data_IF_084718190410
#
_entry.id   IF_084718190410
#
_cell.length_a   1.000
_cell.length_b   1.000
_cell.length_c   1.000
_cell.angle_alpha   90.00
_cell.angle_beta   90.00
_cell.angle_gamma   90.00
#
_symmetry.space_group_name_H-M   'P 1'
#
loop_
_entity.id
_entity.type
_entity.pdbx_description
1 polymer ?
#
# COMPACT_ATOMS: atom_id res chain seq x y z
N UNK A 1 -37.98 32.24 -28.61
CA UNK A 1 -37.30 32.32 -27.62
C UNK A 1 -38.18 30.96 -27.06
N UNK A 2 -38.08 29.12 -26.97
CA UNK A 2 -39.05 28.35 -26.89
C UNK A 2 -37.99 27.50 -26.16
N UNK A 3 -38.44 27.96 -24.74
CA UNK A 3 -37.62 26.60 -23.52
C UNK A 3 -38.58 25.22 -23.64
N UNK A 4 -38.04 24.25 -24.44
CA UNK A 4 -38.97 23.01 -24.01
C UNK A 4 -38.31 22.30 -22.94
N UNK A 5 -38.95 22.61 -21.45
CA UNK A 5 -39.06 22.40 -20.60
C UNK A 5 -39.51 20.20 -20.46
N UNK A 6 -38.14 19.71 -20.80
CA UNK A 6 -38.89 18.38 -20.79
C UNK A 6 -38.73 17.63 -18.79
N UNK A 7 -40.25 17.33 -19.06
CA UNK A 7 -41.07 17.13 -18.26
C UNK A 7 -40.11 15.46 -17.31
N UNK A 8 -39.02 16.19 -16.24
CA UNK A 8 -38.12 14.82 -16.03
C UNK A 8 -38.35 14.15 -14.67
N UNK A 9 -39.79 13.25 -15.16
CA UNK A 9 -40.39 12.83 -13.48
C UNK A 9 -40.55 10.90 -14.48
N UNK A 10 -39.97 10.58 -14.96
CA UNK A 10 -39.86 9.31 -14.92
C UNK A 10 -39.14 8.42 -14.39
N UNK A 11 -39.70 7.03 -13.84
CA UNK A 11 -38.74 6.09 -12.85
C UNK A 11 -37.87 5.56 -14.00
N UNK A 12 -36.75 5.44 -13.51
CA UNK A 12 -35.55 4.78 -14.28
C UNK A 12 -35.62 2.95 -14.18
N UNK A 13 -36.76 2.66 -15.30
CA UNK A 13 -36.90 1.06 -15.36
C UNK A 13 -35.71 0.63 -15.68
N UNK A 14 -34.72 0.83 -16.52
CA UNK A 14 -33.58 0.69 -17.04
C UNK A 14 -31.82 1.33 -15.53
N UNK A 15 -30.98 0.49 -16.58
CA UNK A 15 -29.33 0.87 -15.93
C UNK A 15 -29.57 2.64 -16.77
N UNK A 16 -28.94 3.23 -15.82
CA UNK A 16 -28.33 5.30 -16.26
C UNK A 16 -27.47 4.70 -17.41
N UNK A 17 -27.84 5.98 -18.08
CA UNK A 17 -26.48 5.68 -19.23
C UNK A 17 -25.40 6.26 -18.73
N UNK A 18 -23.99 5.75 -19.05
CA UNK A 18 -22.80 5.98 -18.60
C UNK A 18 -22.56 7.30 -18.13
N UNK A 19 -22.98 8.46 -19.11
CA UNK A 19 -23.07 9.86 -19.38
C UNK A 19 -23.38 10.27 -17.64
N UNK A 20 -24.71 10.07 -17.43
CA UNK A 20 -25.01 10.10 -15.59
C UNK A 20 -23.95 9.63 -14.89
N UNK A 21 -23.45 8.31 -15.19
CA UNK A 21 -22.55 8.04 -13.92
C UNK A 21 -21.28 8.87 -14.18
N UNK A 22 -20.79 9.55 -15.16
CA UNK A 22 -19.75 10.36 -15.42
C UNK A 22 -19.90 11.34 -14.92
N UNK A 23 -21.29 12.21 -15.09
CA UNK A 23 -21.75 13.68 -14.43
C UNK A 23 -22.00 13.39 -12.86
N UNK A 24 -22.09 12.21 -12.56
CA UNK A 24 -22.57 11.97 -11.00
C UNK A 24 -21.15 11.58 -9.94
N UNK A 25 -20.13 11.42 -10.62
CA UNK A 25 -18.33 11.44 -10.75
C UNK A 25 -17.49 12.98 -10.15
N UNK A 26 -17.71 13.22 -11.57
CA UNK A 26 -17.76 14.71 -11.53
C UNK A 26 -18.56 16.37 -10.92
N UNK A 27 -19.59 15.77 -10.12
CA UNK A 27 -19.90 16.32 -9.32
C UNK A 27 -21.26 17.45 -9.86
N UNK A 28 -21.51 16.87 -11.29
CA UNK A 28 -22.11 18.58 -12.13
C UNK A 28 -23.90 18.32 -12.23
N UNK A 29 -24.26 16.96 -11.59
CA UNK A 29 -25.19 16.31 -11.34
C UNK A 29 -26.57 17.04 -10.78
N UNK A 30 -27.26 17.06 -10.78
CA UNK A 30 -28.78 18.17 -10.21
C UNK A 30 -28.91 17.75 -8.60
N UNK A 31 -29.18 17.84 -8.03
CA UNK A 31 -29.68 17.55 -6.57
C UNK A 31 -30.66 16.23 -6.67
N UNK A 32 -31.59 16.50 -7.34
CA UNK A 32 -32.79 15.69 -8.06
C UNK A 32 -32.44 14.18 -8.24
N UNK A 33 -31.80 14.36 -9.13
CA UNK A 33 -30.34 13.43 -10.00
C UNK A 33 -29.67 12.42 -9.34
N UNK A 34 -28.87 13.49 -8.69
CA UNK A 34 -28.04 12.47 -7.82
C UNK A 34 -28.56 11.51 -6.73
N UNK A 35 -29.70 12.06 -6.06
CA UNK A 35 -30.35 11.02 -5.13
C UNK A 35 -30.92 10.04 -6.10
N UNK A 36 -31.32 10.20 -6.96
CA UNK A 36 -32.01 8.81 -8.03
C UNK A 36 -30.77 8.37 -8.29
N UNK A 37 -29.69 8.64 -9.03
CA UNK A 37 -28.62 7.79 -9.09
C UNK A 37 -27.83 7.27 -7.70
N UNK A 38 -27.96 7.45 -6.29
CA UNK A 38 -27.31 7.11 -5.55
C UNK A 38 -28.34 6.04 -4.72
N UNK A 39 -29.96 6.06 -4.56
CA UNK A 39 -30.91 5.22 -4.92
C UNK A 39 -30.66 4.28 -5.92
N UNK A 40 -30.18 4.28 -7.59
CA UNK A 40 -30.12 3.20 -8.41
C UNK A 40 -29.24 2.22 -7.63
N UNK A 41 -27.92 2.76 -7.69
CA UNK A 41 -26.52 2.20 -7.10
C UNK A 41 -26.74 1.50 -6.06
N UNK A 42 -27.04 1.71 -5.14
CA UNK A 42 -27.22 1.09 -4.15
C UNK A 42 -28.40 -0.70 -4.40
N UNK A 43 -28.92 -0.41 -5.42
CA UNK A 43 -30.02 -1.85 -5.93
C UNK A 43 -29.27 -2.69 -7.00
N UNK A 44 -28.53 -2.06 -7.53
CA UNK A 44 -28.62 -2.66 -9.17
C UNK A 44 -26.72 -2.77 -9.04
N UNK A 45 -26.23 -3.78 -8.44
CA UNK A 45 -24.78 -4.43 -8.73
C UNK A 45 -24.17 -4.25 -9.99
N UNK A 46 -24.72 -4.33 -10.92
CA UNK A 46 -23.81 -3.85 -12.22
C UNK A 46 -23.10 -2.64 -12.71
N UNK A 47 -24.69 -1.80 -11.64
CA UNK A 47 -24.33 -0.30 -11.98
C UNK A 47 -23.17 0.38 -10.90
N UNK A 48 -22.94 -0.14 -9.79
CA UNK A 48 -22.38 -0.04 -8.85
C UNK A 48 -20.86 -0.76 -9.15
N UNK A 49 -20.39 -1.76 -9.81
CA UNK A 49 -19.16 -2.05 -10.45
C UNK A 49 -18.66 -1.05 -11.69
N UNK A 50 -19.67 -0.58 -12.39
CA UNK A 50 -19.21 0.33 -13.22
C UNK A 50 -18.36 1.51 -12.34
N UNK A 51 -19.40 2.36 -11.71
CA UNK A 51 -18.98 3.14 -10.66
C UNK A 51 -17.77 2.88 -10.10
N UNK A 52 -17.76 1.69 -9.16
CA UNK A 52 -16.17 1.99 -7.96
C UNK A 52 -15.56 1.32 -9.16
N UNK A 53 -15.09 1.12 -10.21
CA UNK A 53 -14.34 0.76 -11.26
C UNK A 53 -13.92 2.16 -11.68
N UNK A 54 -14.76 3.15 -11.76
CA UNK A 54 -14.60 4.42 -12.70
C UNK A 54 -13.80 5.21 -11.70
N UNK A 55 -14.59 5.43 -10.05
CA UNK A 55 -13.57 5.99 -9.20
C UNK A 55 -12.08 5.53 -9.04
N UNK A 56 -11.52 4.09 -9.07
CA UNK A 56 -10.76 3.31 -8.89
C UNK A 56 -9.52 4.37 -9.83
N UNK A 57 -10.01 4.16 -10.93
CA UNK A 57 -9.54 5.12 -12.26
C UNK A 57 -9.25 6.80 -11.91
N UNK A 58 -10.62 7.46 -11.13
CA UNK A 58 -9.69 8.73 -11.00
C UNK A 58 -8.44 9.05 -9.92
N UNK A 59 -8.72 8.00 -8.83
CA UNK A 59 -7.88 8.17 -7.96
C UNK A 59 -5.96 7.23 -8.54
N UNK A 60 -6.03 6.30 -9.61
CA UNK A 60 -4.91 6.29 -10.24
C UNK A 60 -4.41 7.43 -10.29
N UNK A 61 -3.46 7.75 -9.51
CA UNK A 61 -3.03 9.09 -9.96
C UNK A 61 -1.90 9.19 -11.24
N UNK A 62 -2.90 9.97 -12.13
CA UNK A 62 -2.00 10.12 -13.23
C UNK A 62 -0.74 11.19 -13.41
N UNK A 63 0.24 9.94 -13.73
CA UNK A 63 1.29 10.44 -13.47
C UNK A 63 1.92 11.83 -14.00
N UNK A 64 1.04 12.83 -14.70
CA UNK A 64 1.17 14.16 -14.80
C UNK A 64 1.14 15.21 -14.27
N UNK A 65 0.24 15.09 -12.58
CA UNK A 65 0.41 16.65 -12.23
C UNK A 65 1.86 16.18 -11.46
N UNK A 66 2.64 17.04 -12.18
CA UNK A 66 4.00 18.01 -11.70
C UNK A 66 3.04 18.96 -11.79
N UNK A 67 3.37 19.63 -10.66
CA UNK A 67 2.54 21.26 -10.08
C UNK A 67 2.86 22.00 -11.14
N UNK A 68 1.55 23.07 -11.50
CA UNK A 68 1.79 24.50 -11.76
C UNK A 68 3.47 24.38 -12.71
N UNK A 69 2.96 24.65 -14.21
CA UNK A 69 3.51 25.20 -15.13
C UNK A 69 2.69 24.98 -16.24
N UNK A 70 2.01 25.37 -17.24
CA UNK A 70 1.70 25.59 -18.35
C UNK A 70 1.35 24.04 -19.19
N UNK A 71 -0.08 24.76 -19.14
CA UNK A 71 -1.24 24.14 -20.28
C UNK A 71 -0.37 24.14 -21.76
N UNK A 72 0.07 23.42 -22.36
CA UNK A 72 0.91 23.36 -23.77
C UNK A 72 -0.40 24.14 -24.60
N UNK A 73 0.19 25.24 -25.02
CA UNK A 73 -1.17 26.06 -26.07
C UNK A 73 -1.21 24.96 -27.25
N UNK A 74 -2.11 24.29 -27.79
CA UNK A 74 -2.83 23.85 -28.76
C UNK A 74 -2.48 25.39 -30.22
N UNK A 75 -1.30 24.99 -30.85
CA UNK A 75 -1.20 26.00 -31.98
C UNK A 75 -2.43 25.39 -32.97
N UNK A 76 -3.39 26.19 -32.84
CA UNK A 76 -4.08 26.75 -33.28
C UNK A 76 -4.34 27.64 -34.61
N UNK A 77 -4.05 27.31 -35.39
CA UNK A 77 -3.34 27.59 -36.57
C UNK A 77 -3.41 29.50 -37.27
N UNK A 78 -2.80 30.17 -36.94
CA UNK A 78 -2.54 31.49 -37.51
C UNK A 78 -1.65 31.38 -38.82
N UNK A 79 -2.59 31.79 -39.69
CA UNK A 79 -1.95 32.18 -40.76
C UNK A 79 -0.85 32.80 -41.18
N UNK A 80 -0.03 31.67 -42.64
CA UNK A 80 -0.40 31.67 -43.71
C UNK A 80 0.69 33.05 -43.98
N UNK A 81 2.27 33.28 -44.07
CA UNK A 81 2.58 33.79 -45.22
C UNK A 81 4.39 34.53 -44.74
N UNK A 82 5.09 33.94 -45.73
CA UNK A 82 6.33 34.60 -46.00
C UNK A 82 7.40 33.47 -45.99
N UNK A 83 7.91 33.23 -47.19
CA UNK A 83 9.10 31.82 -48.17
C UNK A 83 10.26 32.89 -48.10
N UNK A 84 11.37 32.19 -48.21
CA UNK A 84 12.48 32.33 -47.42
C UNK A 84 13.94 33.50 -47.41
N UNK A 85 14.80 33.63 -46.75
CA UNK A 85 15.79 33.80 -47.35
C UNK A 85 17.42 33.14 -46.33
N UNK A 86 17.97 31.91 -46.88
CA UNK A 86 18.75 31.17 -47.10
C UNK A 86 19.83 32.35 -46.72
N UNK A 87 20.73 31.59 -45.81
CA UNK A 87 22.13 31.85 -45.43
C UNK A 87 22.08 30.21 -44.87
N UNK A 88 23.29 29.70 -46.01
CA UNK A 88 23.94 28.99 -45.26
C UNK A 88 24.83 29.14 -44.87
N UNK A 89 25.65 28.41 -43.85
CA UNK A 89 26.79 28.21 -42.98
C UNK A 89 27.19 27.55 -41.93
N UNK A 90 27.42 25.85 -42.67
CA UNK A 90 28.39 25.43 -41.64
C UNK A 90 28.13 25.13 -40.12
N UNK A 91 27.22 24.09 -39.62
CA UNK A 91 27.57 23.10 -38.55
C UNK A 91 26.84 22.39 -38.71
N UNK A 92 26.83 20.90 -39.25
CA UNK A 92 25.86 19.56 -39.27
C UNK A 92 26.79 18.48 -38.87
N UNK A 93 27.74 18.67 -37.86
CA UNK A 93 28.45 17.92 -37.31
C UNK A 93 28.59 17.88 -35.59
N UNK A 94 27.79 18.22 -34.86
CA UNK A 94 27.84 17.71 -33.66
C UNK A 94 26.63 18.53 -32.80
N UNK A 95 26.20 17.93 -32.46
CA UNK A 95 24.85 17.21 -31.42
C UNK A 95 23.57 16.57 -31.46
N UNK A 96 24.32 15.09 -30.99
CA UNK A 96 23.12 14.21 -30.26
C UNK A 96 24.04 14.25 -28.92
N UNK A 97 24.07 14.83 -28.06
CA UNK A 97 24.52 14.14 -26.68
C UNK A 97 23.75 15.44 -25.48
N UNK A 98 23.36 16.47 -26.14
CA UNK A 98 22.21 17.02 -24.84
C UNK A 98 21.11 16.78 -24.24
N UNK A 99 20.33 15.80 -25.04
CA UNK A 99 18.96 15.16 -24.43
C UNK A 99 18.86 14.25 -23.78
N UNK A 100 20.21 13.54 -23.65
CA UNK A 100 20.57 11.97 -22.92
C UNK A 100 21.05 12.72 -20.97
N UNK A 101 21.36 13.65 -21.06
CA UNK A 101 21.66 14.35 -19.35
C UNK A 101 20.75 14.67 -18.50
N UNK A 102 19.72 15.08 -19.89
CA UNK A 102 18.66 15.45 -18.88
C UNK A 102 17.39 14.24 -18.54
N UNK A 103 17.28 13.10 -19.51
CA UNK A 103 16.88 11.70 -19.20
C UNK A 103 17.54 11.03 -17.61
N UNK A 104 18.79 11.15 -17.79
CA UNK A 104 19.38 10.18 -16.84
C UNK A 104 19.35 11.17 -15.19
N UNK A 105 19.47 12.53 -15.47
CA UNK A 105 18.96 13.65 -14.24
C UNK A 105 17.60 13.26 -13.82
N UNK A 106 17.02 13.31 -14.75
CA UNK A 106 15.10 13.29 -14.56
C UNK A 106 14.92 11.90 -14.09
N UNK A 107 15.63 10.84 -14.20
CA UNK A 107 15.03 9.52 -13.55
C UNK A 107 15.98 9.21 -12.32
N UNK A 108 16.88 10.12 -12.18
CA UNK A 108 17.43 10.08 -11.02
C UNK A 108 16.82 11.02 -10.06
N UNK A 109 16.36 12.27 -10.09
CA UNK A 109 15.71 12.77 -9.48
C UNK A 109 14.55 12.27 -9.32
N UNK A 110 13.49 11.89 -10.11
CA UNK A 110 12.43 10.69 -9.95
C UNK A 110 12.39 9.80 -8.79
N UNK A 111 13.71 8.90 -9.09
CA UNK A 111 13.63 8.35 -7.84
C UNK A 111 14.17 8.96 -6.67
N UNK A 112 14.30 9.68 -6.78
CA UNK A 112 15.05 10.42 -5.13
C UNK A 112 13.76 10.86 -4.59
N UNK A 113 12.44 11.02 -5.40
CA UNK A 113 11.19 11.79 -4.53
C UNK A 113 9.82 10.50 -4.70
N UNK A 114 10.49 9.71 -5.39
CA UNK A 114 9.21 8.55 -4.92
C UNK A 114 9.24 7.70 -4.15
N UNK A 115 7.66 7.76 -3.63
CA UNK A 115 7.99 7.00 -1.98
C UNK A 115 8.84 5.73 -2.21
N UNK A 116 9.15 5.34 -1.10
CA UNK A 116 10.04 3.92 -0.88
C UNK A 116 9.18 3.14 -1.02
N UNK A 117 9.42 1.96 -1.67
CA UNK A 117 8.20 0.86 -2.18
C UNK A 117 9.10 -0.36 -1.07
N UNK A 118 8.81 -0.33 0.07
CA UNK A 118 8.51 -1.47 0.76
C UNK A 118 8.09 -2.34 0.08
N UNK A 119 8.94 -3.53 -0.36
CA UNK A 119 8.42 -5.29 -0.79
C UNK A 119 8.35 -5.91 0.23
N UNK A 120 7.99 -7.30 0.28
CA UNK A 120 7.99 -8.47 0.82
C UNK A 120 9.63 -8.86 0.62
N UNK A 121 10.39 -8.98 -1.00
CA UNK A 121 11.39 -9.26 -1.33
C UNK A 121 12.73 -8.52 -0.53
N UNK A 122 12.01 -7.27 -0.89
CA UNK A 122 13.37 -6.13 -0.59
C UNK A 122 13.70 -6.20 1.09
N UNK A 123 12.54 -6.78 1.98
CA UNK A 123 12.54 -6.82 3.58
C UNK A 123 13.32 -7.76 3.82
N UNK A 124 13.10 -9.11 2.89
CA UNK A 124 13.36 -9.97 3.79
C UNK A 124 14.95 -10.74 3.08
N UNK A 125 15.32 -10.56 1.25
CA UNK A 125 16.42 -10.61 1.10
C UNK A 125 17.81 -10.10 1.91
N UNK A 126 17.43 -9.06 2.64
CA UNK A 126 18.56 -8.68 3.88
C UNK A 126 19.05 -9.81 4.99
N UNK A 127 18.01 -10.58 5.02
CA UNK A 127 17.80 -11.72 5.82
C UNK A 127 18.68 -12.68 5.81
N UNK A 128 18.84 -13.25 4.10
CA UNK A 128 19.34 -14.57 3.85
C UNK A 128 20.83 -14.11 4.44
N UNK A 129 20.75 -15.64 5.00
CA UNK A 129 22.01 -16.52 5.69
C UNK A 129 22.05 -15.96 7.32
N UNK A 130 21.43 -15.28 7.52
CA UNK A 130 21.08 -15.79 9.31
C UNK A 130 20.20 -16.91 9.17
N UNK A 131 20.82 -17.81 10.49
CA UNK A 131 19.96 -18.99 10.89
C UNK A 131 19.24 -18.95 12.57
N UNK A 132 18.34 -19.63 12.29
CA UNK A 132 17.44 -19.44 13.88
C UNK A 132 16.89 -18.15 13.85
N UNK A 133 16.02 -18.21 13.05
CA UNK A 133 15.64 -16.29 12.90
C UNK A 133 13.84 -16.87 13.51
N UNK A 134 13.77 -18.15 13.30
CA UNK A 134 11.97 -18.89 13.74
C UNK A 134 12.24 -18.79 15.15
N UNK A 135 13.12 -18.77 16.13
CA UNK A 135 13.04 -18.31 17.40
C UNK A 135 13.00 -17.17 18.10
N UNK A 136 12.67 -15.58 16.83
CA UNK A 136 12.49 -14.48 16.96
C UNK A 136 11.45 -13.70 16.07
N UNK A 137 10.34 -14.86 16.25
CA UNK A 137 9.39 -14.20 14.98
C UNK A 137 8.82 -13.95 15.97
N UNK A 138 7.51 -12.98 15.92
CA UNK A 138 6.85 -12.20 16.98
C UNK A 138 5.48 -13.28 17.45
N UNK A 139 5.29 -13.51 18.43
CA UNK A 139 4.81 -14.53 19.22
C UNK A 139 3.64 -13.29 19.95
N UNK A 140 2.10 -13.60 19.13
CA UNK A 140 1.37 -12.91 19.77
C UNK A 140 1.28 -13.28 21.49
N UNK A 141 0.97 -12.22 22.08
CA UNK A 141 0.38 -12.75 23.54
C UNK A 141 -1.43 -13.47 23.64
N UNK A 142 -1.31 -15.08 23.65
CA UNK A 142 -2.30 -15.54 23.54
C UNK A 142 -3.62 -14.82 24.65
N UNK A 143 -4.62 -13.82 24.37
CA UNK A 143 -4.80 -12.89 25.02
C UNK A 143 -6.72 -13.72 24.77
N UNK A 144 -7.59 -14.41 25.85
CA UNK A 144 -8.55 -14.97 25.68
C UNK A 144 -10.06 -13.85 25.82
N UNK A 145 -10.22 -12.90 24.78
CA UNK A 145 -11.04 -11.92 25.17
C UNK A 145 -12.15 -12.03 23.43
N UNK A 146 -13.47 -11.30 24.32
CA UNK A 146 -14.27 -11.35 23.00
C UNK A 146 -13.74 -10.02 22.23
N UNK A 147 -14.08 -9.96 20.88
CA UNK A 147 -13.74 -9.64 19.93
C UNK A 147 -15.13 -8.08 19.71
N UNK A 148 -14.83 -6.85 20.13
CA UNK A 148 -15.09 -5.32 19.81
C UNK A 148 -14.17 -5.06 18.60
N UNK A 149 -15.03 -4.49 17.76
CA UNK A 149 -14.66 -3.67 16.25
C UNK A 149 -13.83 -2.73 16.34
N UNK A 150 -12.77 -2.30 16.31
CA UNK A 150 -12.24 -1.28 16.19
C UNK A 150 -11.62 -0.66 15.01
N UNK A 151 -12.52 0.42 14.28
CA UNK A 151 -11.98 1.58 13.43
C UNK A 151 -10.58 1.85 12.65
N UNK A 152 -9.90 1.61 14.36
CA UNK A 152 -8.89 2.87 14.60
C UNK A 152 -7.59 1.83 13.98
N UNK A 153 -6.50 2.14 13.03
CA UNK A 153 -5.64 1.78 12.56
C UNK A 153 -6.09 0.40 11.94
N UNK A 154 -6.27 -0.04 10.95
CA UNK A 154 -6.71 -1.32 9.99
C UNK A 154 -5.37 -2.73 10.98
N UNK A 155 -5.22 -2.80 12.02
CA UNK A 155 -4.81 -3.64 12.88
C UNK A 155 -4.52 -5.14 12.17
N UNK A 156 -5.70 -5.34 11.79
CA UNK A 156 -5.52 -6.75 10.72
C UNK A 156 -4.81 -6.76 9.54
N UNK A 157 -4.47 -5.80 9.28
CA UNK A 157 -3.89 -4.97 8.14
C UNK A 157 -2.36 -4.94 8.47
N UNK A 158 -2.34 -4.49 9.32
CA UNK A 158 -1.11 -4.47 10.00
C UNK A 158 -0.33 -5.66 10.21
N UNK A 159 -0.89 -6.41 11.13
CA UNK A 159 -0.59 -7.83 11.60
C UNK A 159 -0.54 -8.38 10.42
N UNK A 160 -1.43 -8.63 9.40
CA UNK A 160 -1.01 -9.36 8.40
C UNK A 160 0.37 -9.05 7.58
N UNK A 161 1.11 -7.84 7.54
CA UNK A 161 2.51 -7.52 7.07
C UNK A 161 3.02 -8.01 8.18
N UNK A 162 3.39 -8.18 9.46
CA UNK A 162 4.06 -9.13 9.97
C UNK A 162 4.17 -10.28 9.83
N UNK A 163 2.71 -11.43 10.07
CA UNK A 163 2.63 -12.33 10.03
C UNK A 163 3.21 -13.33 8.50
N UNK A 164 3.34 -12.02 7.25
CA UNK A 164 3.81 -12.72 6.03
C UNK A 164 4.98 -12.48 6.34
N UNK A 165 6.12 -11.80 7.13
CA UNK A 165 7.01 -11.57 7.31
C UNK A 165 7.37 -13.13 7.75
N UNK A 166 6.76 -13.57 9.04
CA UNK A 166 7.35 -14.50 9.77
C UNK A 166 6.93 -15.89 8.87
N UNK A 167 5.81 -15.86 8.09
CA UNK A 167 5.31 -16.75 6.80
C UNK A 167 6.92 -17.31 6.19
N UNK A 168 7.27 -15.92 5.71
CA UNK A 168 8.59 -15.98 4.88
C UNK A 168 9.92 -16.25 5.39
N UNK A 169 10.02 -16.19 6.18
CA UNK A 169 11.46 -16.10 7.37
C UNK A 169 11.21 -18.18 7.78
N UNK A 170 10.07 -18.34 8.06
CA UNK A 170 9.37 -19.58 8.45
C UNK A 170 9.88 -20.70 7.35
N UNK A 171 9.55 -20.33 6.23
CA UNK A 171 9.20 -21.20 4.75
C UNK A 171 10.81 -21.07 4.45
N UNK A 172 11.76 -20.22 4.93
CA UNK A 172 12.90 -20.56 4.27
C UNK A 172 13.76 -20.81 5.28
N UNK A 173 13.53 -21.13 6.42
CA UNK A 173 14.53 -22.53 7.61
C UNK A 173 13.57 -23.58 7.53
N UNK A 174 12.46 -23.77 6.97
CA UNK A 174 11.51 -25.33 6.22
C UNK A 174 11.21 -25.49 8.14
N UNK A 175 11.03 -24.82 8.59
CA UNK A 175 10.76 -25.09 10.35
C UNK A 175 8.85 -24.98 10.06
N UNK A 176 8.28 -26.71 9.84
CA UNK A 176 7.02 -26.57 9.90
C UNK A 176 6.02 -26.19 10.68
N UNK A 177 6.89 -26.02 11.99
CA UNK A 177 5.74 -25.81 13.53
C UNK A 177 5.21 -24.46 12.80
N UNK A 178 6.28 -23.38 12.21
CA UNK A 178 6.73 -22.36 12.76
C UNK A 178 6.10 -21.64 11.36
N UNK A 179 5.98 -22.16 10.02
CA UNK A 179 4.59 -22.33 8.77
C UNK A 179 3.30 -22.39 9.43
N UNK A 180 3.01 -23.59 9.80
CA UNK A 180 1.51 -23.55 10.55
C UNK A 180 0.92 -22.29 11.24
N UNK A 181 1.93 -22.08 12.40
CA UNK A 181 1.57 -21.06 13.33
C UNK A 181 1.64 -19.95 12.55
N UNK A 182 2.63 -19.32 11.52
CA UNK A 182 2.26 -18.16 11.18
C UNK A 182 0.86 -17.77 10.07
N UNK A 183 0.83 -19.47 9.28
CA UNK A 183 -0.07 -19.40 8.59
C UNK A 183 -1.62 -19.08 9.28
N UNK A 184 -1.86 -20.15 10.49
CA UNK A 184 -2.90 -20.16 11.43
C UNK A 184 -3.11 -18.15 11.75
N UNK A 185 -2.15 -17.63 12.14
CA UNK A 185 -2.07 -16.03 12.80
C UNK A 185 -2.56 -15.02 11.63
N UNK A 186 -1.65 -15.21 10.36
CA UNK A 186 -1.98 -14.70 9.30
C UNK A 186 -3.39 -14.67 8.70
N UNK A 187 -4.01 -15.83 8.51
CA UNK A 187 -5.30 -16.41 8.17
C UNK A 187 -6.24 -15.84 8.45
N UNK A 188 -6.00 -15.39 10.09
CA UNK A 188 -6.88 -15.37 11.28
C UNK A 188 -7.14 -13.42 11.08
N UNK A 189 -5.95 -12.75 10.81
CA UNK A 189 -5.97 -11.27 10.54
C UNK A 189 -6.56 -11.43 9.55
N UNK A 190 -6.04 -11.85 8.12
CA UNK A 190 -6.91 -11.62 6.67
C UNK A 190 -7.87 -11.87 6.50
N UNK A 191 -8.79 -12.39 7.32
CA UNK A 191 -9.94 -12.99 7.62
C UNK A 191 -10.93 -11.53 7.96
N UNK A 192 -10.23 -10.90 9.22
CA UNK A 192 -10.89 -9.62 9.80
C UNK A 192 -10.39 -8.19 8.66
N UNK A 193 -9.91 -8.33 7.79
CA UNK A 193 -9.59 -7.46 6.48
C UNK A 193 -11.05 -7.43 5.62
N UNK A 194 -11.79 -5.98 5.24
CA UNK A 194 -12.81 -6.24 4.64
C UNK A 194 -12.15 -6.32 2.78
N UNK A 195 -13.24 -7.43 2.32
CA UNK A 195 -13.00 -8.00 1.50
C UNK A 195 -12.34 -9.16 1.34
N UNK A 196 -11.36 -9.20 2.01
CA UNK A 196 -10.35 -10.83 2.13
C UNK A 196 -10.40 -11.70 2.72
N UNK A 197 -11.93 -11.67 3.14
CA UNK A 197 -12.42 -13.08 4.28
C UNK A 197 -11.96 -14.21 3.35
N UNK A 198 -12.51 -14.19 2.04
CA UNK A 198 -12.24 -15.75 1.22
C UNK A 198 -10.46 -16.60 1.00
N UNK A 199 -10.14 -15.36 1.06
CA UNK A 199 -8.52 -15.32 0.98
C UNK A 199 -7.69 -15.86 2.57
N UNK A 200 -8.36 -15.21 3.71
CA UNK A 200 -7.92 -15.95 4.71
C UNK A 200 -8.36 -17.20 4.92
N UNK A 201 -9.31 -17.34 4.67
CA UNK A 201 -10.23 -19.13 4.87
C UNK A 201 -9.11 -19.50 3.93
N UNK A 202 -8.73 -19.40 2.91
CA UNK A 202 -8.14 -20.47 2.48
C UNK A 202 -6.19 -19.95 3.02
N UNK A 203 -5.91 -19.69 3.17
CA UNK A 203 -4.93 -19.41 3.93
C UNK A 203 -4.55 -20.04 5.29
N UNK A 204 -5.76 -19.56 6.00
CA UNK A 204 -5.61 -20.85 7.05
C UNK A 204 -6.07 -22.68 7.09
N UNK A 205 -6.18 -22.58 5.63
CA UNK A 205 -6.87 -23.81 5.29
C UNK A 205 -5.36 -24.64 5.30
N UNK A 206 -4.88 -23.71 4.37
CA UNK A 206 -3.18 -24.29 4.15
C UNK A 206 -2.27 -24.50 5.34
N UNK A 207 -2.79 -24.03 6.18
CA UNK A 207 -1.88 -24.56 7.75
C UNK A 207 -2.12 -25.78 7.85
N UNK A 208 -3.25 -26.79 7.37
CA UNK A 208 -3.13 -27.93 7.84
C UNK A 208 -2.99 -28.80 6.37
N UNK A 209 -2.27 -28.32 5.90
CA UNK A 209 -1.89 -29.15 4.51
C UNK A 209 -0.42 -28.70 4.67
N UNK A 210 0.35 -28.00 5.77
CA UNK A 210 1.91 -27.77 5.47
C UNK A 210 3.12 -29.43 5.08
N UNK A 211 2.71 -30.31 5.65
CA UNK A 211 2.99 -31.64 5.64
C UNK A 211 3.00 -32.40 4.57
N UNK A 212 2.64 -31.76 3.50
CA UNK A 212 1.73 -31.99 2.36
C UNK A 212 2.69 -31.94 0.83
N UNK A 213 2.98 -32.61 -0.01
CA UNK A 213 3.77 -32.31 -1.19
C UNK A 213 3.27 -31.36 -1.91
N UNK A 214 3.86 -30.32 -2.50
CA UNK A 214 3.31 -29.07 -3.02
C UNK A 214 2.37 -28.03 -2.36
N UNK A 215 2.32 -28.29 -0.91
CA UNK A 215 1.68 -27.25 0.11
C UNK A 215 2.60 -25.92 0.21
N UNK A 216 3.78 -26.09 -0.41
CA UNK A 216 5.24 -24.89 -0.24
C UNK A 216 4.52 -23.81 -1.26
N UNK A 217 4.18 -24.57 -2.89
CA UNK A 217 3.69 -23.64 -3.69
C UNK A 217 1.95 -23.22 -3.80
N UNK A 218 1.31 -24.03 -3.34
CA UNK A 218 0.30 -23.18 -2.71
C UNK A 218 0.39 -22.18 -1.34
N UNK A 219 1.10 -22.22 -0.54
CA UNK A 219 1.36 -21.27 0.30
C UNK A 219 2.26 -19.89 -0.66
N UNK A 220 3.28 -20.28 -1.28
CA UNK A 220 3.95 -18.93 -2.12
C UNK A 220 2.71 -18.18 -2.68
N UNK A 221 1.95 -18.62 -3.60
CA UNK A 221 0.99 -18.39 -4.32
C UNK A 221 0.16 -17.47 -3.62
N UNK A 222 -0.66 -17.82 -2.48
CA UNK A 222 -1.64 -17.09 -1.16
C UNK A 222 -0.68 -16.20 -0.82
N UNK A 223 0.65 -16.40 -0.42
CA UNK A 223 1.56 -14.98 -0.28
C UNK A 223 1.68 -13.74 -1.15
N UNK A 224 1.46 -14.32 -1.93
CA UNK A 224 1.66 -13.86 -3.28
C UNK A 224 0.36 -13.08 -3.72
N UNK A 225 -0.59 -13.52 -3.15
CA UNK A 225 -1.94 -12.72 -3.73
C UNK A 225 -2.10 -11.91 -2.54
N UNK A 226 -2.09 -12.03 -1.35
CA UNK A 226 -2.27 -11.06 -0.32
C UNK A 226 -1.27 -9.92 -0.56
N UNK A 227 0.34 -9.89 -0.89
CA UNK A 227 0.61 -8.96 -1.16
C UNK A 227 0.46 -8.04 -2.40
N UNK A 228 -0.25 -8.93 -3.61
CA UNK A 228 -0.87 -8.31 -4.43
C UNK A 228 -2.12 -7.08 -4.16
N UNK A 229 -3.13 -7.58 -3.09
CA UNK A 229 -4.15 -7.28 -2.24
C UNK A 229 -4.20 -5.88 -1.37
N UNK A 230 -2.69 -6.19 -0.40
CA UNK A 230 -2.89 -5.39 0.38
C UNK A 230 -1.39 -4.26 0.02
N UNK A 231 -0.15 -4.81 -1.15
CA UNK A 231 1.00 -4.30 -1.04
C UNK A 231 1.09 -2.40 -1.12
N UNK A 232 -0.56 -2.27 -1.87
CA UNK A 232 -0.26 -0.85 -1.51
C UNK A 232 -0.75 0.04 -0.23
N UNK A 233 -1.15 -0.64 0.80
CA UNK A 233 -1.36 -0.27 1.63
C UNK A 233 -0.32 0.34 2.77
N UNK A 234 -0.47 1.40 3.25
CA UNK A 234 0.85 2.25 3.94
C UNK A 234 0.59 1.28 5.33
N UNK A 235 -0.49 0.68 6.24
CA UNK A 235 -0.78 -0.39 7.27
C UNK A 235 -0.33 -1.83 6.97
N UNK A 236 -0.31 -1.63 5.99
CA UNK A 236 0.37 -3.70 5.30
C UNK A 236 2.04 -3.34 5.71
N UNK A 237 2.03 -2.19 4.55
CA UNK A 237 3.79 -1.86 4.61
C UNK A 237 4.16 -1.46 5.82
N UNK A 238 4.02 -1.08 6.97
CA UNK A 238 4.17 -0.28 7.91
C UNK A 238 4.58 -2.00 9.01
N UNK A 239 3.57 -2.84 9.03
CA UNK A 239 3.83 -4.21 9.41
C UNK A 239 4.87 -5.06 8.79
N UNK A 240 5.14 -5.13 7.96
CA UNK A 240 5.91 -5.44 7.07
C UNK A 240 7.50 -4.79 7.91
N UNK A 241 7.63 -3.76 7.54
CA UNK A 241 8.62 -3.25 7.78
C UNK A 241 8.99 -3.11 9.37
N UNK A 242 8.31 -3.45 10.17
CA UNK A 242 8.32 -3.11 11.59
C UNK A 242 9.10 -4.38 12.18
N UNK A 243 8.12 -5.91 11.29
CA UNK A 243 8.72 -6.98 11.74
C UNK A 243 10.33 -7.35 11.12
N UNK A 244 10.16 -7.18 9.69
CA UNK A 244 11.79 -7.15 9.57
C UNK A 244 12.63 -6.49 9.58
N UNK A 245 12.45 -5.37 10.41
CA UNK A 245 13.23 -4.51 11.37
C UNK A 245 13.64 -4.44 12.60
N UNK A 246 12.74 -5.44 13.19
CA UNK A 246 12.88 -6.41 14.56
C UNK A 246 13.99 -7.49 14.31
N UNK A 247 13.32 -8.54 13.18
CA UNK A 247 14.16 -9.72 12.87
C UNK A 247 15.88 -9.03 12.45
N UNK A 248 15.89 -8.10 11.79
CA UNK A 248 17.42 -8.15 11.57
C UNK A 248 18.20 -7.24 12.32
N UNK A 249 17.37 -6.21 13.38
CA UNK A 249 18.31 -6.23 14.66
C UNK A 249 18.36 -7.52 15.66
N UNK A 250 17.31 -8.49 15.71
CA UNK A 250 17.54 -9.50 16.61
C UNK A 250 18.90 -10.13 15.74
N UNK A 251 18.59 -10.17 14.66
CA UNK A 251 19.88 -11.29 14.25
C UNK A 251 20.90 -10.33 14.11
N UNK A 252 20.93 -9.17 14.53
CA UNK A 252 22.19 -8.45 14.12
C UNK A 252 22.61 -8.19 12.86
N UNK A 253 21.86 -8.03 11.90
CA UNK A 253 21.84 -7.79 10.39
C UNK A 253 21.80 -6.58 10.16
N UNK A 254 23.36 -6.04 9.84
CA UNK A 254 23.11 -4.56 9.65
C UNK A 254 22.76 -4.03 8.29
N UNK A 255 22.47 -5.29 7.29
CA UNK A 255 22.27 -5.19 5.60
C UNK A 255 20.94 -3.93 6.07
N UNK A 256 19.50 -4.35 6.43
CA UNK A 256 18.21 -3.67 6.89
C UNK A 256 18.60 -2.31 6.86
N UNK A 257 19.66 -2.16 7.59
CA UNK A 257 19.61 -0.65 8.38
C UNK A 257 20.37 0.05 7.23
N UNK A 258 21.32 -0.50 6.85
CA UNK A 258 21.97 0.37 5.39
C UNK A 258 21.34 0.18 3.99
N UNK A 259 20.51 -0.22 4.01
CA UNK A 259 19.47 0.15 2.76
C UNK A 259 18.90 1.81 3.09
N UNK A 260 19.15 2.55 2.17
CA UNK A 260 18.38 3.67 2.29
C UNK A 260 16.52 3.66 2.09
N UNK A 261 15.94 2.90 1.51
CA UNK A 261 14.54 2.95 1.25
C UNK A 261 14.17 2.62 2.19
N UNK A 262 14.79 1.65 3.61
CA UNK A 262 14.23 1.03 4.75
C UNK A 262 14.20 2.25 5.31
N UNK A 263 15.40 3.09 5.77
CA UNK A 263 15.42 4.65 6.64
C UNK A 263 14.47 5.47 5.71
N UNK A 264 14.22 5.55 4.30
CA UNK A 264 13.45 6.53 3.93
C UNK A 264 11.83 6.01 3.98
N UNK A 265 11.29 4.77 5.02
CA UNK A 265 10.13 4.62 4.92
C UNK A 265 10.07 5.15 7.06
N UNK A 266 10.79 5.67 7.14
CA UNK A 266 10.37 5.93 8.53
C UNK A 266 9.47 6.95 8.72
N UNK A 267 9.15 8.80 7.57
CA UNK A 267 9.14 9.54 7.62
C UNK A 267 7.70 8.85 6.92
N UNK A 268 7.09 7.76 6.83
CA UNK A 268 6.17 7.59 5.94
C UNK A 268 5.27 6.80 7.15
N UNK A 269 5.82 5.61 7.74
CA UNK A 269 5.46 5.30 9.26
C UNK A 269 5.00 6.19 10.52
N UNK A 270 5.49 7.58 10.15
CA UNK A 270 5.42 8.34 11.05
C UNK A 270 4.39 9.17 11.10
N UNK A 271 3.91 9.35 9.51
CA UNK A 271 2.63 10.02 9.08
C UNK A 271 1.60 8.98 8.85
N UNK A 272 1.56 7.83 8.97
CA UNK A 272 0.93 6.31 9.01
C UNK A 272 0.23 6.61 10.28
N UNK A 273 1.02 6.53 11.48
CA UNK A 273 0.79 6.93 12.68
C UNK A 273 0.10 8.12 13.48
N UNK A 274 0.35 9.38 12.23
CA UNK A 274 -0.18 10.40 12.36
C UNK A 274 -1.77 10.79 13.11
N UNK A 275 -2.52 9.63 12.36
CA UNK A 275 -3.61 9.84 12.70
C UNK A 275 -4.64 8.87 13.75
N UNK A 276 -3.64 8.33 14.03
CA UNK A 276 -4.45 7.63 15.61
C UNK A 276 -4.56 8.54 16.81
N UNK A 277 -5.20 7.91 17.48
CA UNK A 277 -5.60 8.75 18.98
C UNK A 277 -4.55 8.96 20.22
N UNK A 278 -4.51 10.05 20.24
CA UNK A 278 -3.40 10.33 21.33
C UNK A 278 -2.92 9.54 22.18
N UNK A 279 -3.35 8.43 22.79
CA UNK A 279 -3.19 7.22 24.13
C UNK A 279 -1.99 6.83 23.41
N UNK A 280 -2.05 6.26 21.97
CA UNK A 280 -1.02 5.57 21.31
C UNK A 280 -0.36 5.92 20.05
N UNK A 281 -0.61 7.60 19.99
CA UNK A 281 0.21 7.88 18.61
C UNK A 281 1.15 8.49 19.47
N UNK A 282 1.34 9.06 21.11
CA UNK A 282 2.63 9.26 21.65
C UNK A 282 3.43 7.91 21.92
N UNK A 283 2.96 6.88 22.28
CA UNK A 283 3.88 5.96 22.20
C UNK A 283 4.07 5.31 21.31
N UNK A 284 3.47 4.70 19.73
CA UNK A 284 4.08 4.59 18.64
C UNK A 284 5.03 5.75 18.24
N UNK A 285 4.93 7.15 18.41
CA UNK A 285 5.67 7.98 17.82
C UNK A 285 7.32 8.16 18.63
N UNK A 286 6.85 7.67 20.18
CA UNK A 286 8.65 7.33 20.66
C UNK A 286 9.34 6.71 20.40
N UNK A 287 8.43 5.45 19.87
CA UNK A 287 8.97 3.91 19.19
C UNK A 287 9.67 4.66 17.94
N UNK A 288 9.48 5.08 17.06
CA UNK A 288 9.56 5.61 16.01
C UNK A 288 10.80 6.88 15.82
N UNK A 289 10.63 7.26 16.82
CA UNK A 289 11.88 8.55 17.10
C UNK A 289 13.08 7.57 17.65
N UNK A 290 12.75 6.55 18.48
CA UNK A 290 14.02 6.53 19.15
C UNK A 290 14.63 4.96 17.86
N UNK A 291 14.17 4.66 16.99
CA UNK A 291 14.26 4.03 16.10
C UNK A 291 15.08 4.63 15.01
N UNK A 292 15.14 5.82 14.08
CA UNK A 292 15.95 7.31 13.71
C UNK A 292 17.07 7.35 14.62
N UNK A 293 16.80 7.49 15.84
CA UNK A 293 18.10 7.85 16.53
C UNK A 293 19.20 6.52 16.47
N UNK A 294 18.93 5.58 16.67
CA UNK A 294 19.65 4.56 16.77
C UNK A 294 19.50 4.03 15.26
N UNK A 295 19.24 4.05 14.21
CA UNK A 295 19.78 3.64 13.37
C UNK A 295 20.93 3.33 12.54
N UNK A 296 22.00 3.95 13.28
CA UNK A 296 23.34 3.53 12.57
C UNK A 296 23.97 2.27 12.52
N UNK A 297 22.90 1.48 13.28
CA UNK A 297 23.07 -0.42 13.26
C UNK A 297 24.11 -0.49 13.97
N UNK A 298 25.15 0.28 14.80
CA UNK A 298 26.01 0.15 15.93
C UNK A 298 25.86 -0.51 17.09
N UNK A 299 24.78 -0.70 17.51
CA UNK A 299 23.71 -1.37 18.43
C UNK A 299 22.28 -1.81 17.98
N UNK A 300 22.10 -2.85 18.28
CA UNK A 300 21.00 -3.65 17.65
C UNK A 300 19.73 -4.01 18.95
N UNK A 301 20.70 -4.03 20.15
CA UNK A 301 19.67 -4.27 21.04
C UNK A 301 18.28 -3.36 21.40
N UNK A 302 18.85 -2.00 21.79
CA UNK A 302 17.90 -1.18 21.63
C UNK A 302 16.76 -0.98 20.13
N UNK A 303 16.99 -1.41 18.59
CA UNK A 303 16.46 -1.44 18.23
C UNK A 303 15.63 -2.27 17.79
N UNK A 304 16.28 -3.50 18.26
CA UNK A 304 14.87 -4.88 18.56
C UNK A 304 14.43 -4.52 19.21
N UNK A 305 14.13 -4.04 20.74
CA UNK A 305 13.49 -3.62 21.84
C UNK A 305 12.46 -2.55 21.24
N UNK A 306 12.72 -1.64 20.17
CA UNK A 306 12.25 -0.70 19.74
C UNK A 306 10.65 -1.09 18.74
N UNK A 307 11.39 -1.69 17.52
CA UNK A 307 10.40 -2.46 16.56
C UNK A 307 9.74 -3.43 17.00
N UNK A 308 10.10 -4.64 18.55
CA UNK A 308 9.01 -5.36 18.84
C UNK A 308 8.17 -4.08 19.82
N UNK A 309 8.62 -3.54 20.33
CA UNK A 309 7.74 -2.32 21.53
C UNK A 309 6.94 -1.83 19.93
N UNK A 310 6.93 -1.44 18.80
CA UNK A 310 6.24 -0.89 17.96
C UNK A 310 5.05 -2.27 17.82
N UNK A 311 5.09 -2.67 17.46
CA UNK A 311 4.33 -4.42 17.16
C UNK A 311 3.16 -4.18 18.00
N UNK A 312 4.09 -4.87 19.59
CA UNK A 312 3.37 -4.75 20.71
C UNK A 312 2.40 -3.69 20.44
N UNK A 313 2.14 -2.49 20.42
CA UNK A 313 1.49 -1.61 20.86
C UNK A 313 0.44 -1.56 20.20
N UNK A 314 0.46 -1.69 18.42
CA UNK A 314 -0.04 -1.47 17.56
C UNK A 314 -1.16 -3.21 18.14
N UNK A 315 -0.56 -4.34 18.15
CA UNK A 315 -1.46 -5.37 18.65
C UNK A 315 -2.31 -5.11 19.55
N UNK A 316 -1.76 -4.55 20.62
CA UNK A 316 -2.70 -4.40 22.14
C UNK A 316 -3.70 -3.10 22.01
N UNK A 317 -3.45 -2.37 21.00
CA UNK A 317 -4.49 -1.44 20.50
C UNK A 317 -6.08 -1.74 20.77
N UNK A 318 -6.25 -3.00 20.03
CA UNK A 318 -7.59 -3.62 19.99
C UNK A 318 -8.58 -3.71 21.76
N UNK A 319 -7.74 -4.04 22.60
CA UNK A 319 -8.51 -4.21 24.02
C UNK A 319 -8.78 -2.67 24.51
N UNK A 320 -8.10 -1.51 24.36
CA UNK A 320 -8.69 0.03 24.54
C UNK A 320 -9.38 0.51 24.27
N UNK A 321 -9.68 0.19 22.81
CA UNK A 321 -11.04 0.30 22.41
C UNK A 321 -12.29 -0.43 22.81
N UNK A 322 -12.35 -1.11 23.17
CA UNK A 322 -13.39 -2.32 24.43
C UNK A 322 -14.05 -1.65 25.52
N UNK A 323 -13.02 -0.69 26.15
CA UNK A 323 -13.12 -0.54 27.28
C UNK A 323 -14.42 0.92 27.27
#
# INVERSE_FOLDING_TARGET
>A
MMSSSTDTSQPMNGCPPLEDIAAFLDGTLAADERARLTEHLARCESCYEVFSGAVHFQEEPTAADTGGRGVLPFPLGGEQGRPPRRLLSRSRWALPLAASVVLVAGLGLFRFFAPPQITLAGVVEPLEGSTGLTDRLYQPDVMRGEDEESDFLDRPVVMAGVYLVDLRVSLRENESQAIEDSLRNLGGETQNVLFLGELGEQITAAAEKVAKPGSREEIDRLGKALEASLGDDPAFRLGLWAEAGHIAAASRNSGFFKDRDNRRFLPLAREAVGDLPAEIQDSLQAHLQAIDQEWTGRDFAPLEAHFRGLIEQIDRYRELSSQ
#
